data_IF_192672694773
#
_entry.id   IF_192672694773
#
_cell.length_a   1.000
_cell.length_b   1.000
_cell.length_c   1.000
_cell.angle_alpha   90.00
_cell.angle_beta   90.00
_cell.angle_gamma   90.00
#
_symmetry.space_group_name_H-M   'P 1'
#
loop_
_entity.id
_entity.type
_entity.pdbx_description
1 polymer ?
#
# COMPACT_ATOMS: atom_id res chain seq x y z
N UNK A 1 7.32 -24.24 -3.62
CA UNK A 1 8.13 -22.82 -4.49
C UNK A 1 8.82 -21.65 -4.19
N UNK A 2 9.49 -20.86 -4.76
CA UNK A 2 10.06 -19.45 -4.23
C UNK A 2 9.64 -18.81 -3.45
N UNK A 3 7.91 -18.46 -4.28
CA UNK A 3 7.19 -17.64 -3.52
C UNK A 3 6.41 -18.07 -2.39
N UNK A 4 6.14 -19.16 -2.22
CA UNK A 4 5.56 -20.19 -1.02
C UNK A 4 6.59 -19.18 0.21
N UNK A 5 8.21 -19.55 0.01
CA UNK A 5 9.08 -19.59 0.73
C UNK A 5 9.28 -18.26 1.17
N UNK A 6 9.11 -17.13 0.26
CA UNK A 6 9.02 -15.78 0.30
C UNK A 6 8.01 -15.27 1.58
N UNK A 7 6.61 -15.67 1.40
CA UNK A 7 5.50 -15.89 2.10
C UNK A 7 5.40 -16.21 3.27
N UNK A 8 5.97 -17.74 3.48
CA UNK A 8 6.22 -17.86 4.70
C UNK A 8 7.45 -17.03 5.83
N UNK A 9 8.29 -16.29 4.86
CA UNK A 9 9.32 -15.26 5.54
C UNK A 9 8.28 -14.29 5.92
N UNK A 10 7.74 -13.45 5.34
CA UNK A 10 6.69 -12.23 5.61
C UNK A 10 5.96 -12.60 7.50
N UNK A 11 5.43 -13.77 6.86
CA UNK A 11 4.73 -14.46 8.53
C UNK A 11 5.76 -14.23 9.61
N UNK A 12 6.69 -14.97 9.41
CA UNK A 12 7.68 -15.52 10.51
C UNK A 12 8.07 -13.82 10.97
N UNK A 13 8.60 -12.95 10.06
CA UNK A 13 8.85 -11.43 10.44
C UNK A 13 7.69 -11.01 11.21
N UNK A 14 6.53 -11.11 10.89
CA UNK A 14 5.52 -10.45 11.29
C UNK A 14 5.38 -11.23 13.02
N UNK A 15 5.25 -12.04 12.69
CA UNK A 15 5.27 -12.73 14.22
C UNK A 15 6.10 -12.63 15.50
N UNK A 16 8.08 -12.31 14.52
CA UNK A 16 8.94 -11.83 15.52
C UNK A 16 8.41 -10.17 15.84
N UNK A 17 7.57 -9.33 15.08
CA UNK A 17 7.31 -8.19 15.03
C UNK A 17 6.26 -8.44 16.51
N UNK A 18 5.54 -8.54 16.09
CA UNK A 18 4.47 -8.90 17.76
C UNK A 18 4.71 -9.58 18.76
N UNK A 19 6.04 -10.53 18.86
CA UNK A 19 7.03 -11.00 20.04
C UNK A 19 7.85 -9.98 20.63
N UNK A 20 7.99 -9.18 20.25
CA UNK A 20 8.89 -8.02 20.68
C UNK A 20 8.49 -6.59 20.88
N UNK A 21 6.67 -6.85 21.15
CA UNK A 21 5.74 -5.74 21.06
C UNK A 21 5.97 -4.63 20.32
N UNK A 22 5.54 -5.05 19.09
CA UNK A 22 5.36 -3.69 18.49
C UNK A 22 3.53 -4.15 18.43
N UNK A 23 3.37 -2.91 18.60
CA UNK A 23 1.45 -2.35 19.14
C UNK A 23 0.96 -2.56 17.04
N UNK A 24 1.46 -2.35 15.98
CA UNK A 24 0.99 -2.46 14.62
C UNK A 24 2.32 -2.75 14.02
N UNK A 25 1.82 -3.49 12.69
CA UNK A 25 3.25 -3.72 11.48
C UNK A 25 2.07 -2.84 9.93
N UNK A 26 3.20 -2.27 9.75
CA UNK A 26 2.62 -1.91 7.92
C UNK A 26 3.52 -2.90 7.20
N UNK A 27 2.84 -3.42 5.88
CA UNK A 27 3.49 -4.57 5.06
C UNK A 27 3.52 -2.99 4.05
N UNK A 28 5.53 -2.99 3.06
CA UNK A 28 5.40 -2.23 2.38
C UNK A 28 5.29 -2.47 1.10
N UNK A 29 4.05 -2.03 0.44
CA UNK A 29 3.52 -2.25 -1.09
C UNK A 29 4.02 -1.90 -2.35
N UNK A 30 4.93 -0.83 -1.91
CA UNK A 30 5.23 0.45 -2.50
C UNK A 30 6.54 0.64 -3.57
N UNK A 31 7.54 1.92 -3.72
CA UNK A 31 8.31 2.21 -3.78
C UNK A 31 9.52 1.34 -5.00
N UNK A 32 8.81 0.38 -6.05
CA UNK A 32 9.70 -0.72 -6.65
C UNK A 32 9.91 -2.04 -6.05
N UNK A 33 9.66 -2.29 -4.69
CA UNK A 33 9.64 -3.39 -4.01
C UNK A 33 9.12 -4.58 -4.16
N UNK A 34 8.91 -5.77 -3.83
CA UNK A 34 8.88 -6.92 -4.25
C UNK A 34 7.29 -7.00 -4.47
N UNK A 35 6.03 -6.80 -3.48
CA UNK A 35 4.84 -6.46 -4.23
C UNK A 35 4.54 -5.05 -5.12
N UNK A 36 5.35 -4.34 -4.97
CA UNK A 36 5.01 -2.93 -6.37
C UNK A 36 5.18 -4.14 -7.71
N UNK A 37 6.71 -4.83 -7.65
CA UNK A 37 6.79 -5.24 -9.25
C UNK A 37 5.92 -6.49 -9.37
N UNK A 38 5.09 -7.21 -8.22
CA UNK A 38 3.65 -8.11 -8.69
C UNK A 38 2.68 -7.04 -8.99
N UNK A 39 2.50 -6.09 -8.41
CA UNK A 39 0.83 -5.33 -9.14
C UNK A 39 1.17 -4.18 -9.99
N UNK A 40 2.55 -3.88 -10.53
CA UNK A 40 2.89 -2.90 -11.55
C UNK A 40 2.92 -3.44 -13.16
N UNK A 41 2.20 -3.39 -14.06
CA UNK A 41 2.28 -3.55 -15.24
C UNK A 41 3.85 -3.31 -15.91
N UNK A 42 4.34 -2.35 -15.13
CA UNK A 42 5.99 -1.94 -16.28
C UNK A 42 7.03 -3.19 -15.37
N UNK A 43 6.47 -3.52 -14.23
CA UNK A 43 7.60 -4.74 -13.76
C UNK A 43 6.83 -6.33 -13.66
N UNK A 44 5.81 -6.49 -13.80
CA UNK A 44 5.16 -7.43 -14.01
C UNK A 44 5.21 -8.10 -15.18
N UNK A 45 5.97 -8.75 -15.75
CA UNK A 45 6.10 -9.34 -17.35
C UNK A 45 5.64 -10.90 -17.11
N UNK A 46 5.03 -11.48 -16.02
CA UNK A 46 4.54 -12.78 -15.94
C UNK A 46 3.24 -13.35 -16.81
N UNK A 47 3.36 -14.76 -16.92
CA UNK A 47 2.34 -15.33 -17.98
C UNK A 47 1.45 -16.14 -17.04
N UNK A 48 2.30 -16.30 -15.98
CA UNK A 48 1.02 -17.08 -14.95
C UNK A 48 0.06 -16.55 -13.96
N UNK A 49 -0.56 -17.43 -13.26
CA UNK A 49 -1.48 -16.82 -12.44
C UNK A 49 -1.12 -15.37 -12.05
N UNK A 50 -0.35 -15.16 -11.80
CA UNK A 50 0.69 -13.56 -10.93
C UNK A 50 0.68 -12.21 -11.93
N UNK A 51 0.62 -12.98 -13.21
CA UNK A 51 0.82 -11.39 -14.45
C UNK A 51 -0.24 -11.62 -15.01
N UNK A 52 -0.27 -10.42 -15.98
CA UNK A 52 -1.32 -10.00 -16.92
C UNK A 52 -2.39 -9.54 -16.52
N UNK A 53 -3.56 -9.69 -16.40
CA UNK A 53 -4.79 -8.68 -15.57
C UNK A 53 -4.26 -8.61 -14.17
N UNK A 54 -5.12 -7.14 -13.73
CA UNK A 54 -4.93 -6.54 -12.38
C UNK A 54 -5.49 -7.73 -11.03
N UNK A 55 -6.69 -8.64 -11.58
CA UNK A 55 -6.60 -9.90 -10.67
C UNK A 55 -5.35 -10.58 -10.15
N UNK A 56 -4.51 -10.83 -11.17
CA UNK A 56 -3.69 -12.35 -11.46
C UNK A 56 -2.22 -11.28 -10.64
N UNK A 57 -2.26 -9.82 -11.33
CA UNK A 57 -1.35 -9.28 -10.62
C UNK A 57 -1.05 -8.61 -9.05
N UNK A 58 -2.43 -8.63 -8.64
CA UNK A 58 -2.85 -8.53 -7.26
C UNK A 58 -3.12 -10.06 -6.10
N UNK A 59 -2.98 -10.44 -6.99
CA UNK A 59 -3.27 -12.13 -6.28
C UNK A 59 -1.89 -12.38 -5.05
N UNK A 60 -0.48 -12.22 -5.50
CA UNK A 60 0.61 -12.79 -4.72
C UNK A 60 0.41 -11.15 -3.55
N UNK A 61 0.21 -10.32 -3.58
CA UNK A 61 0.45 -9.37 -2.57
C UNK A 61 -0.68 -9.91 -1.90
N UNK A 62 -2.26 -10.10 -2.06
CA UNK A 62 -3.43 -10.38 -1.24
C UNK A 62 -2.71 -11.41 -0.13
N UNK A 63 -2.81 -12.75 -1.36
CA UNK A 63 -2.43 -14.18 -0.76
C UNK A 63 -1.23 -14.06 0.70
N UNK A 64 -0.19 -13.11 0.42
CA UNK A 64 0.82 -12.91 1.52
C UNK A 64 0.21 -12.22 2.22
N UNK A 65 -0.55 -11.06 1.94
CA UNK A 65 -1.27 -10.39 3.59
C UNK A 65 -2.18 -11.40 4.16
N UNK A 66 -2.75 -12.01 3.56
CA UNK A 66 -3.91 -12.62 4.55
C UNK A 66 -3.16 -13.73 4.96
N UNK A 67 -2.34 -14.58 4.42
CA UNK A 67 -1.34 -15.37 5.36
C UNK A 67 -0.87 -14.65 6.67
N UNK A 68 -0.56 -13.49 6.40
CA UNK A 68 0.05 -12.79 7.52
C UNK A 68 -1.03 -12.63 8.51
N UNK A 69 -2.27 -11.74 8.08
CA UNK A 69 -3.22 -11.67 8.70
C UNK A 69 -3.97 -13.06 9.55
N UNK A 70 -3.81 -14.31 9.34
CA UNK A 70 -4.48 -15.18 9.69
C UNK A 70 -3.69 -15.50 10.80
N UNK A 71 -2.17 -15.20 10.97
CA UNK A 71 -1.25 -15.70 11.81
C UNK A 71 -1.27 -14.89 12.83
N UNK A 72 -1.21 -13.52 12.56
CA UNK A 72 -1.04 -12.83 13.75
C UNK A 72 -2.48 -12.41 14.51
N UNK A 73 -2.62 -12.51 15.75
CA UNK A 73 -3.57 -12.22 17.30
C UNK A 73 -4.90 -11.83 16.23
N UNK A 74 -5.95 -12.27 16.48
CA UNK A 74 -6.95 -11.58 15.87
C UNK A 74 -7.70 -10.20 16.06
N UNK A 75 -7.49 -9.23 17.01
CA UNK A 75 -7.32 -8.06 16.97
C UNK A 75 -6.22 -7.08 16.93
N UNK A 76 -5.03 -7.92 16.02
CA UNK A 76 -3.76 -7.04 15.77
C UNK A 76 -3.85 -6.23 14.82
N UNK A 77 -3.28 -4.91 14.65
CA UNK A 77 -3.62 -4.16 14.16
C UNK A 77 -2.61 -4.54 13.09
N UNK A 78 -2.96 -4.12 11.65
CA UNK A 78 -2.07 -4.90 10.15
C UNK A 78 -2.87 -4.03 9.04
N UNK A 79 -1.46 -2.71 8.29
CA UNK A 79 -1.97 -2.24 7.44
C UNK A 79 -1.02 -2.72 6.46
N UNK A 80 -1.07 -1.73 4.94
CA UNK A 80 -0.61 -1.92 3.95
C UNK A 80 0.31 -0.58 3.36
N UNK A 81 1.26 -0.22 3.15
CA UNK A 81 1.77 1.14 2.36
C UNK A 81 1.69 0.42 0.74
N UNK A 82 0.59 1.76 0.06
CA UNK A 82 0.09 0.88 -1.63
C UNK A 82 0.80 2.33 -2.28
N UNK A 83 0.72 1.81 -3.91
CA UNK A 83 0.85 3.12 -4.62
C UNK A 83 -0.29 3.39 -5.16
N UNK A 84 -0.60 4.90 -5.30
CA UNK A 84 -1.72 5.51 -5.63
C UNK A 84 -1.57 5.47 -7.35
N UNK A 85 -0.59 6.20 -7.45
CA UNK A 85 0.34 5.71 -9.19
C UNK A 85 1.37 5.91 -9.23
N UNK A 86 2.22 5.28 -10.62
CA UNK A 86 3.58 5.37 -10.47
C UNK A 86 3.57 6.88 -11.35
N UNK A 87 2.97 7.47 -11.97
CA UNK A 87 3.10 8.95 -12.70
C UNK A 87 3.61 8.40 -13.84
N UNK A 88 3.21 7.15 -14.49
CA UNK A 88 3.64 6.84 -15.76
C UNK A 88 2.89 6.10 -16.31
N UNK A 89 2.98 6.17 -17.72
CA UNK A 89 1.95 5.79 -18.93
C UNK A 89 2.39 4.03 -18.72
N UNK A 90 0.84 3.64 -18.23
CA UNK A 90 0.82 2.08 -18.29
C UNK A 90 1.29 1.27 -16.83
N UNK A 91 1.62 2.11 -15.91
CA UNK A 91 1.96 1.91 -14.58
C UNK A 91 0.73 1.72 -13.97
N UNK A 92 0.75 1.29 -12.48
CA UNK A 92 -0.54 1.79 -11.82
C UNK A 92 -0.99 3.04 -12.28
N UNK A 93 -2.58 2.61 -11.64
CA UNK A 93 -3.51 4.34 -11.81
C UNK A 93 -3.84 3.94 -10.50
N UNK A 94 -4.92 5.37 -10.55
CA UNK A 94 -5.82 5.82 -9.36
C UNK A 94 -6.37 4.78 -8.79
N UNK A 95 -7.40 3.99 -10.50
CA UNK A 95 -8.13 3.12 -10.40
C UNK A 95 -7.84 2.18 -10.25
N UNK A 96 -7.21 1.37 -10.58
CA UNK A 96 -6.00 -0.12 -10.32
C UNK A 96 -6.04 0.26 -8.50
N UNK A 97 -5.23 1.57 -7.93
CA UNK A 97 -5.31 1.56 -6.81
C UNK A 97 -6.28 1.17 -5.66
N UNK A 98 -7.66 1.70 -6.31
CA UNK A 98 -9.09 1.75 -5.64
C UNK A 98 -9.15 0.44 -5.46
N UNK A 99 -9.27 -0.33 -6.70
CA UNK A 99 -9.67 -1.81 -6.64
C UNK A 99 -8.59 -2.53 -5.64
N UNK A 100 -7.14 -2.24 -5.97
CA UNK A 100 -6.10 -2.72 -4.82
C UNK A 100 -6.71 -2.94 -3.25
N UNK A 101 -6.98 -1.61 -2.51
CA UNK A 101 -7.25 -0.81 -1.52
C UNK A 101 -8.56 -1.69 -1.41
N UNK A 102 -9.60 -1.98 -1.84
CA UNK A 102 -10.77 -2.66 -1.71
C UNK A 102 -10.37 -4.13 -1.82
N UNK A 103 -10.23 -4.66 -2.10
CA UNK A 103 -9.27 -5.92 -2.32
C UNK A 103 -9.07 -6.07 -1.17
N UNK A 104 -7.65 -5.34 -0.06
CA UNK A 104 -7.32 -5.35 0.85
C UNK A 104 -7.89 -5.07 2.14
N UNK A 105 -9.11 -4.38 1.71
CA UNK A 105 -10.27 -3.80 2.70
C UNK A 105 -10.81 -5.76 2.97
N UNK A 106 -11.48 -6.23 2.49
CA UNK A 106 -12.11 -7.55 2.13
C UNK A 106 -11.54 -8.55 2.83
N UNK A 107 -10.37 -8.62 3.08
CA UNK A 107 -9.36 -9.56 3.46
C UNK A 107 -8.90 -9.30 4.68
N UNK A 108 -9.51 -7.95 5.63
CA UNK A 108 -9.35 -7.37 6.82
C UNK A 108 -8.08 -6.70 7.13
N UNK A 109 -7.42 -5.96 6.18
CA UNK A 109 -6.60 -4.43 6.46
C UNK A 109 -7.43 -3.74 6.84
N UNK A 110 -6.57 -3.23 7.94
CA UNK A 110 -7.46 -1.95 8.88
C UNK A 110 -6.90 -0.54 8.78
N UNK A 111 -5.68 -0.19 7.68
CA UNK A 111 -5.46 0.93 7.42
C UNK A 111 -4.57 0.58 6.21
N UNK A 112 -4.75 1.88 5.25
CA UNK A 112 -3.55 1.90 4.15
C UNK A 112 -2.91 3.04 3.95
N UNK A 113 -1.63 3.12 3.88
CA UNK A 113 -0.73 4.50 3.56
C UNK A 113 -0.64 4.63 2.05
N UNK A 114 -1.23 5.99 1.50
CA UNK A 114 -0.90 5.75 0.23
C UNK A 114 0.19 6.75 -0.13
N UNK A 115 0.97 6.58 -1.02
CA UNK A 115 2.23 6.84 -1.52
C UNK A 115 2.04 6.79 -3.05
N UNK A 116 2.96 7.29 -3.44
CA UNK A 116 3.33 7.02 -5.07
C UNK A 116 4.52 6.58 -6.10
N UNK A 117 4.49 6.37 -6.84
CA UNK A 117 6.50 6.37 -7.94
C UNK A 117 6.98 5.44 -7.00
N UNK A 118 7.86 5.43 -7.80
CA UNK A 118 9.20 4.46 -7.29
C UNK A 118 9.81 3.12 -7.94
N UNK A 119 9.29 2.99 -9.07
CA UNK A 119 8.99 1.37 -9.58
C UNK A 119 9.60 1.83 -11.20
N UNK A 120 8.85 3.03 -12.09
CA UNK A 120 9.66 3.29 -13.53
C UNK A 120 11.06 3.86 -12.78
N UNK A 121 11.69 4.04 -14.05
CA UNK A 121 13.11 4.49 -14.03
C UNK A 121 13.12 6.10 -14.05
N UNK A 122 11.95 6.76 -14.47
CA UNK A 122 12.20 8.59 -14.83
C UNK A 122 10.89 8.56 -14.89
N UNK A 123 9.95 8.65 -14.08
CA UNK A 123 8.66 9.30 -13.50
C UNK A 123 8.79 10.75 -13.63
N UNK A 124 7.69 11.18 -13.81
CA UNK A 124 7.97 12.80 -14.32
C UNK A 124 6.39 12.75 -12.78
N UNK A 125 7.49 12.90 -11.65
CA UNK A 125 6.94 13.00 -10.56
C UNK A 125 6.37 14.55 -9.58
N UNK A 126 5.06 14.94 -9.56
CA UNK A 126 5.06 16.41 -9.88
C UNK A 126 5.09 17.00 -8.24
N UNK A 127 6.82 16.36 -7.93
CA UNK A 127 6.96 16.98 -6.15
C UNK A 127 7.07 18.39 -5.79
N UNK A 128 6.13 18.13 -4.66
CA UNK A 128 5.68 19.66 -4.92
C UNK A 128 4.48 19.51 -2.74
N UNK A 129 4.48 20.74 -2.26
CA UNK A 129 3.99 20.27 -0.64
C UNK A 129 3.12 19.78 -1.11
N UNK A 130 2.61 17.87 0.11
CA UNK A 130 1.17 17.58 -0.27
C UNK A 130 1.09 17.00 -1.64
N UNK A 131 1.94 16.81 -2.50
CA UNK A 131 1.60 16.41 -4.20
C UNK A 131 0.96 14.74 -3.83
N UNK A 132 1.13 14.01 -2.86
CA UNK A 132 0.34 12.74 -2.43
C UNK A 132 -0.69 12.40 -1.90
N UNK A 133 -1.42 13.84 -1.23
CA UNK A 133 -2.79 13.87 -0.74
C UNK A 133 -4.04 13.58 -1.20
N UNK A 134 -4.04 14.11 -2.62
CA UNK A 134 -4.79 13.41 -3.42
C UNK A 134 -5.54 12.41 -3.60
N UNK A 135 -4.01 11.30 -3.52
CA UNK A 135 -4.13 9.96 -3.85
C UNK A 135 -4.84 9.36 -2.52
N UNK A 136 -4.34 9.95 -1.24
CA UNK A 136 -4.82 9.53 -0.02
C UNK A 136 -6.69 9.64 -0.06
N UNK A 137 -6.95 10.81 -0.62
CA UNK A 137 -8.70 11.57 -0.58
C UNK A 137 -8.96 10.76 -1.35
N UNK A 138 -8.80 10.12 -2.93
CA UNK A 138 -9.00 9.37 -3.31
C UNK A 138 -9.39 7.79 -2.68
N UNK A 139 -8.73 7.35 -2.49
CA UNK A 139 -8.85 6.00 -1.61
C UNK A 139 -9.84 6.13 -0.34
N UNK A 140 -9.37 6.70 0.54
CA UNK A 140 -10.41 7.67 1.35
C UNK A 140 -12.28 7.57 0.90
N UNK A 141 -12.32 7.65 -0.30
CA UNK A 141 -13.60 8.08 -0.78
C UNK A 141 -14.73 7.05 -1.21
N UNK A 142 -13.56 5.89 -1.63
CA UNK A 142 -13.81 4.16 -1.97
C UNK A 142 -13.40 3.23 -1.06
N UNK A 143 -13.41 3.33 -0.17
CA UNK A 143 -13.20 2.49 1.38
C UNK A 143 -13.79 3.09 2.29
N UNK A 144 -13.75 1.92 3.71
CA UNK A 144 -14.12 2.37 4.96
C UNK A 144 -12.78 1.81 5.56
N UNK A 145 -11.51 1.40 5.22
CA UNK A 145 -10.62 1.56 5.80
C UNK A 145 -9.96 3.20 6.07
N UNK A 146 -9.47 2.69 7.19
CA UNK A 146 -8.64 4.04 7.90
C UNK A 146 -7.15 4.45 6.88
N UNK A 147 -7.36 5.70 6.38
CA UNK A 147 -6.40 6.04 5.33
C UNK A 147 -5.34 7.08 6.17
N UNK A 148 -4.16 6.46 5.69
CA UNK A 148 -3.44 7.30 5.72
C UNK A 148 -1.91 8.38 4.83
N UNK A 149 -2.29 9.71 4.91
CA UNK A 149 -1.87 10.57 3.56
C UNK A 149 -0.33 11.04 4.32
N UNK A 150 1.00 10.83 3.05
CA UNK A 150 2.18 11.31 3.11
C UNK A 150 2.52 11.59 2.16
N UNK A 151 3.56 12.63 2.05
CA UNK A 151 4.36 12.88 1.22
C UNK A 151 4.55 14.90 1.39
N UNK A 152 5.32 15.27 1.84
CA UNK A 152 6.05 16.58 1.98
C UNK A 152 4.90 17.23 2.68
N UNK A 153 4.54 16.63 3.63
CA UNK A 153 3.64 17.53 5.13
C UNK A 153 4.65 17.64 5.72
N UNK A 154 5.03 18.92 5.54
CA UNK A 154 5.76 19.95 6.81
C UNK A 154 5.19 20.49 7.46
N UNK A 155 4.36 21.25 7.30
CA UNK A 155 3.30 22.04 7.79
C UNK A 155 2.26 21.35 9.27
N UNK A 156 2.21 21.84 10.13
CA UNK A 156 1.20 21.31 11.14
C UNK A 156 0.03 21.94 10.87
N UNK A 157 -0.18 22.84 10.40
CA UNK A 157 -1.29 23.82 10.28
C UNK A 157 -2.36 23.03 9.26
N UNK A 158 -1.67 23.12 8.05
CA UNK A 158 -1.81 22.07 6.86
C UNK A 158 -1.82 20.25 7.29
N UNK A 159 -1.12 19.89 8.09
CA UNK A 159 -1.57 18.49 8.47
C UNK A 159 -2.83 18.55 9.26
N UNK A 160 -3.42 19.35 9.95
CA UNK A 160 -4.54 19.17 10.59
C UNK A 160 -5.58 19.47 9.61
N UNK A 161 -5.63 20.33 8.96
CA UNK A 161 -6.64 20.67 7.61
C UNK A 161 -6.96 19.28 6.98
N UNK A 162 -5.55 18.21 6.27
CA UNK A 162 -5.98 17.47 5.83
C UNK A 162 -6.83 16.19 6.21
N UNK A 163 -7.16 16.35 7.71
CA UNK A 163 -7.80 15.98 8.84
C UNK A 163 -9.61 16.25 8.70
N UNK A 164 -8.91 17.68 8.96
CA UNK A 164 -10.72 18.64 9.38
C UNK A 164 -11.02 18.06 8.13
N UNK A 165 -10.32 18.58 6.50
CA UNK A 165 -11.14 18.24 5.67
C UNK A 165 -11.65 16.81 4.88
N UNK A 166 -11.19 16.09 5.79
CA UNK A 166 -11.66 14.52 5.39
C UNK A 166 -10.70 13.82 4.12
N UNK A 167 -9.99 14.18 4.03
CA UNK A 167 -8.74 13.97 2.91
C UNK A 167 -8.25 12.55 3.25
N UNK A 168 -8.11 12.31 4.93
CA UNK A 168 -7.05 11.30 5.46
C UNK A 168 -7.44 11.31 6.67
N UNK A 169 -7.13 10.24 7.51
CA UNK A 169 -7.88 9.88 8.76
C UNK A 169 -6.45 10.31 9.43
N UNK A 170 -4.88 9.99 9.08
CA UNK A 170 -4.21 10.12 9.48
C UNK A 170 -2.79 10.78 8.34
N UNK A 171 -1.81 11.73 9.20
CA UNK A 171 -1.06 11.62 7.72
C UNK A 171 -0.06 11.20 8.74
N UNK A 172 1.23 11.07 7.73
CA UNK A 172 2.78 10.42 8.23
C UNK A 172 3.53 12.14 7.64
N UNK A 173 4.64 12.26 8.94
CA UNK A 173 5.54 13.39 8.98
C UNK A 173 7.33 12.78 8.97
N UNK A 174 7.75 13.08 8.25
CA UNK A 174 9.21 12.47 8.41
C UNK A 174 9.93 14.03 8.27
N UNK A 175 10.61 14.41 7.49
CA UNK A 175 11.58 15.75 7.22
C UNK A 175 11.29 16.97 6.79
#
# INVERSE_FOLDING_TARGET
SDLENIKNKFVEASLRSVRIGFDLIEIHGTHGYLFHQFLSPLSNHRSDKYGGSLENRMRYPLEVFASIKQALPKDFPIGMRITGTEWEKGGIDEQEAIIFANELEKIGCHYVCVSSGGNAPNPKIPIAPHYQVHLAKIIKKNTDMVVRAVGMITDPIKANQIIVDKEADMVAIAR
#
